data_IF_981083071764
#
_entry.id   IF_981083071764
#
_cell.length_a   1.000
_cell.length_b   1.000
_cell.length_c   1.000
_cell.angle_alpha   90.00
_cell.angle_beta   90.00
_cell.angle_gamma   90.00
#
_symmetry.space_group_name_H-M   'P 1'
#
loop_
_entity.id
_entity.type
_entity.pdbx_description
1 polymer ?
#
# COMPACT_ATOMS: atom_id res chain seq x y z
N UNK A 1 6.70 -54.61 55.40
CA UNK A 1 6.89 -54.92 54.13
C UNK A 1 7.95 -55.84 53.74
N UNK A 2 7.25 -57.11 53.05
CA UNK A 2 8.49 -57.66 52.72
C UNK A 2 9.74 -57.17 51.88
N UNK A 3 10.82 -57.52 52.00
CA UNK A 3 11.99 -57.36 50.87
C UNK A 3 11.43 -57.49 49.48
N UNK A 4 10.75 -58.76 49.20
CA UNK A 4 10.48 -59.12 47.75
C UNK A 4 9.26 -58.28 47.48
N UNK A 5 8.60 -57.52 48.16
CA UNK A 5 7.51 -56.52 47.52
C UNK A 5 8.27 -54.88 47.46
N UNK A 6 9.00 -54.77 47.68
CA UNK A 6 10.21 -53.57 47.26
C UNK A 6 11.12 -53.60 46.22
N UNK A 7 11.32 -54.91 45.79
CA UNK A 7 12.16 -55.68 44.66
C UNK A 7 10.97 -55.19 43.25
N UNK A 8 9.70 -55.57 43.59
CA UNK A 8 9.03 -56.07 42.48
C UNK A 8 8.84 -54.16 42.36
N UNK A 9 8.22 -53.70 43.38
CA UNK A 9 7.94 -51.84 42.96
C UNK A 9 8.89 -51.50 42.42
N UNK A 10 10.45 -51.40 42.62
CA UNK A 10 11.39 -51.15 42.11
C UNK A 10 11.69 -51.43 40.59
N UNK A 11 11.40 -52.25 40.47
CA UNK A 11 11.76 -53.14 39.05
C UNK A 11 10.21 -52.57 37.98
N UNK A 12 9.35 -52.20 38.59
CA UNK A 12 8.15 -51.98 38.02
C UNK A 12 8.16 -50.59 37.90
N UNK A 13 8.80 -49.36 38.59
CA UNK A 13 9.30 -48.16 38.17
C UNK A 13 10.36 -47.92 37.68
N UNK A 14 11.09 -48.68 37.46
CA UNK A 14 12.53 -48.71 36.26
C UNK A 14 11.79 -48.95 35.07
N UNK A 15 10.97 -49.69 34.96
CA UNK A 15 10.34 -50.42 33.46
C UNK A 15 9.21 -49.46 32.91
N UNK A 16 8.28 -48.56 34.30
CA UNK A 16 7.63 -47.43 33.51
C UNK A 16 8.78 -46.19 33.21
N UNK A 17 9.67 -46.09 34.18
CA UNK A 17 10.58 -45.15 33.42
C UNK A 17 11.44 -45.06 31.90
N UNK A 18 12.11 -46.42 31.75
CA UNK A 18 12.13 -46.71 30.71
C UNK A 18 11.62 -46.46 29.78
N UNK A 19 10.02 -47.10 29.47
CA UNK A 19 8.84 -46.86 28.72
C UNK A 19 8.45 -45.46 28.28
N UNK A 20 8.91 -44.69 29.75
CA UNK A 20 8.36 -43.12 29.74
C UNK A 20 9.31 -42.73 28.52
N UNK A 21 11.19 -42.63 29.23
CA UNK A 21 12.16 -42.43 28.63
C UNK A 21 11.80 -42.41 26.74
N UNK A 22 11.42 -43.80 26.49
CA UNK A 22 11.29 -44.29 25.14
C UNK A 22 9.48 -43.46 24.14
N UNK A 23 9.03 -43.47 24.95
CA UNK A 23 7.60 -42.27 24.54
C UNK A 23 8.06 -41.31 23.99
N UNK A 24 8.64 -40.41 25.26
CA UNK A 24 8.77 -39.11 25.11
C UNK A 24 10.07 -38.70 24.41
N UNK A 25 11.14 -39.92 24.30
CA UNK A 25 11.93 -39.45 22.65
C UNK A 25 11.75 -39.82 21.65
N UNK A 26 10.30 -40.56 21.35
CA UNK A 26 9.59 -40.74 20.32
C UNK A 26 8.89 -39.67 19.83
N UNK A 27 8.19 -38.57 20.61
CA UNK A 27 7.38 -37.73 20.61
C UNK A 27 8.03 -36.73 20.20
N UNK A 28 9.53 -36.90 20.65
CA UNK A 28 10.00 -35.44 20.81
C UNK A 28 10.93 -35.93 19.12
N UNK A 29 10.70 -36.69 18.75
CA UNK A 29 11.66 -37.06 17.80
C UNK A 29 10.54 -36.81 16.47
N UNK A 30 9.51 -37.36 16.48
CA UNK A 30 8.36 -37.01 15.64
C UNK A 30 8.08 -35.75 15.91
N UNK A 31 7.98 -34.71 16.71
CA UNK A 31 7.75 -33.44 16.60
C UNK A 31 8.77 -32.83 16.15
N UNK A 32 10.55 -33.07 15.94
CA UNK A 32 11.23 -31.85 16.13
C UNK A 32 11.75 -32.53 14.51
N UNK A 33 11.62 -33.90 14.53
CA UNK A 33 12.32 -34.43 12.85
C UNK A 33 10.82 -34.26 11.85
N UNK A 34 9.76 -34.67 12.28
CA UNK A 34 8.79 -35.14 10.80
C UNK A 34 7.46 -33.83 11.34
N UNK A 35 7.23 -33.52 12.33
CA UNK A 35 5.91 -32.13 12.31
C UNK A 35 6.53 -30.80 12.55
N UNK A 36 7.57 -30.41 13.04
CA UNK A 36 8.48 -29.44 12.88
C UNK A 36 8.73 -28.90 11.53
N UNK A 37 9.26 -29.50 10.91
CA UNK A 37 9.96 -29.25 9.65
C UNK A 37 9.26 -29.60 8.34
N UNK A 38 8.10 -30.55 8.35
CA UNK A 38 6.86 -30.31 7.37
C UNK A 38 6.18 -29.46 7.78
N UNK A 39 5.54 -28.58 8.59
CA UNK A 39 4.50 -27.36 9.41
C UNK A 39 5.36 -26.25 8.63
N UNK A 40 6.56 -26.36 9.47
CA UNK A 40 7.88 -25.10 8.73
C UNK A 40 7.86 -25.49 6.90
N UNK A 41 8.18 -26.22 6.43
CA UNK A 41 8.15 -26.57 4.81
C UNK A 41 6.14 -26.44 4.56
N UNK A 42 5.48 -26.05 5.12
CA UNK A 42 3.77 -25.78 4.65
C UNK A 42 3.73 -24.39 4.75
N UNK A 43 4.39 -24.15 5.82
CA UNK A 43 4.26 -22.58 6.12
C UNK A 43 5.03 -21.39 5.17
N UNK A 44 6.22 -22.07 5.01
CA UNK A 44 7.39 -21.74 3.85
C UNK A 44 7.27 -21.90 2.50
N UNK A 45 6.27 -22.88 2.52
CA UNK A 45 5.97 -23.52 1.22
C UNK A 45 4.51 -23.82 0.17
N UNK A 46 3.65 -22.64 1.26
CA UNK A 46 2.71 -22.00 0.61
C UNK A 46 2.94 -21.05 -0.38
N UNK A 47 3.65 -21.31 -1.97
CA UNK A 47 3.69 -21.16 -3.04
C UNK A 47 3.34 -22.47 -3.64
N UNK A 48 2.14 -22.66 -4.82
CA UNK A 48 1.33 -23.45 -4.97
C UNK A 48 2.45 -23.98 -6.10
N UNK A 49 2.90 -25.07 -6.60
CA UNK A 49 3.44 -26.26 -7.66
C UNK A 49 2.84 -27.68 -7.14
N UNK A 50 2.74 -28.68 -7.90
CA UNK A 50 1.93 -28.10 -9.70
C UNK A 50 1.87 -30.18 -10.00
N UNK A 51 0.46 -30.03 -9.77
CA UNK A 51 -0.02 -31.29 -10.47
C UNK A 51 -0.09 -31.56 -12.16
N UNK A 52 0.73 -31.99 -12.63
CA UNK A 52 1.08 -32.01 -14.37
C UNK A 52 -0.86 -32.08 -14.79
N UNK A 53 -0.44 -31.39 -15.76
CA UNK A 53 -1.90 -31.59 -16.72
C UNK A 53 -0.90 -30.59 -18.12
N UNK A 54 -1.00 -31.09 -19.60
CA UNK A 54 -0.83 -31.26 -20.71
C UNK A 54 -1.07 -29.68 -21.87
N UNK A 55 0.14 -29.58 -22.08
CA UNK A 55 0.05 -27.88 -23.46
C UNK A 55 -1.69 -28.35 -23.84
N UNK A 56 -1.80 -27.19 -23.40
CA UNK A 56 -2.60 -26.50 -25.11
C UNK A 56 -2.38 -25.28 -25.12
N UNK A 57 -1.31 -24.63 -25.93
CA UNK A 57 -1.09 -22.87 -26.22
C UNK A 57 -2.56 -22.14 -26.51
N UNK A 58 -3.33 -21.82 -26.11
CA UNK A 58 -4.57 -21.03 -26.31
C UNK A 58 -3.62 -19.44 -25.34
N UNK A 59 -3.23 -18.47 -26.25
CA UNK A 59 -3.03 -17.41 -25.44
C UNK A 59 -4.43 -16.54 -25.72
N UNK A 60 -4.88 -16.44 -24.11
CA UNK A 60 -5.35 -15.27 -23.84
C UNK A 60 -4.95 -14.45 -22.88
N UNK A 61 -4.61 -13.57 -23.80
CA UNK A 61 -4.29 -12.40 -22.24
C UNK A 61 -5.50 -11.67 -21.91
N UNK A 62 -5.35 -12.37 -20.91
CA UNK A 62 -6.62 -11.64 -19.79
C UNK A 62 -5.73 -10.43 -19.37
N UNK A 63 -6.01 -9.39 -19.79
CA UNK A 63 -5.38 -7.94 -19.41
C UNK A 63 -6.20 -7.48 -18.49
N UNK A 64 -5.94 -7.51 -16.98
CA UNK A 64 -6.71 -7.11 -16.27
C UNK A 64 -5.63 -5.72 -15.30
N UNK A 65 -5.75 -4.18 -15.95
CA UNK A 65 -5.20 -2.97 -15.77
C UNK A 65 -4.02 -3.19 -15.12
N UNK A 66 -3.09 -3.20 -15.79
CA UNK A 66 -1.67 -3.10 -15.08
C UNK A 66 -1.13 -1.38 -15.25
N UNK A 67 -1.15 -0.65 -14.04
CA UNK A 67 -0.46 0.66 -14.36
C UNK A 67 0.90 0.34 -14.28
N UNK A 68 1.07 1.77 -15.58
CA UNK A 68 2.66 1.66 -16.18
C UNK A 68 2.89 3.38 -15.67
N UNK A 69 3.89 2.86 -14.57
CA UNK A 69 4.76 4.36 -14.10
C UNK A 69 5.69 4.10 -14.88
N UNK A 70 6.31 5.85 -15.74
CA UNK A 70 7.17 6.08 -16.56
C UNK A 70 6.92 7.97 -16.04
N UNK A 71 8.69 8.04 -15.82
CA UNK A 71 9.26 9.56 -15.89
C UNK A 71 8.97 10.11 -17.29
N UNK A 72 8.78 11.05 -17.57
CA UNK A 72 8.36 11.94 -19.05
C UNK A 72 9.59 11.83 -19.89
N UNK A 73 10.71 11.72 -19.48
CA UNK A 73 11.84 12.10 -20.56
C UNK A 73 12.58 10.23 -20.29
N UNK A 74 11.95 9.55 -20.10
CA UNK A 74 12.43 7.92 -20.28
C UNK A 74 11.38 7.41 -21.30
N UNK A 75 10.63 7.81 -21.85
CA UNK A 75 9.27 7.38 -23.08
C UNK A 75 10.25 7.99 -24.12
N UNK A 76 10.49 6.70 -24.85
CA UNK A 76 11.17 6.79 -26.45
C UNK A 76 9.77 6.18 -27.51
N UNK A 77 9.04 5.40 -26.89
CA UNK A 77 7.90 4.43 -28.13
C UNK A 77 6.75 4.38 -27.06
N UNK A 78 6.07 4.41 -27.59
CA UNK A 78 4.56 4.21 -26.75
C UNK A 78 3.88 5.50 -26.38
N UNK A 79 2.65 5.44 -25.41
CA UNK A 79 1.79 6.68 -25.21
C UNK A 79 2.78 7.47 -24.49
N UNK A 80 2.62 9.09 -24.16
CA UNK A 80 3.19 9.76 -23.63
C UNK A 80 2.52 11.28 -23.40
N UNK A 81 3.15 12.02 -22.51
CA UNK A 81 2.28 13.18 -22.27
C UNK A 81 3.42 14.30 -21.97
N UNK A 82 3.36 15.21 -22.93
CA UNK A 82 3.95 16.47 -22.88
C UNK A 82 3.64 17.59 -22.43
N UNK A 83 4.22 18.15 -21.07
CA UNK A 83 3.53 19.29 -20.32
C UNK A 83 3.91 20.20 -20.68
N UNK A 84 3.00 21.06 -21.47
CA UNK A 84 3.14 22.83 -21.06
C UNK A 84 2.15 23.51 -20.08
N UNK A 85 3.17 24.62 -19.91
CA UNK A 85 3.04 25.72 -18.77
C UNK A 85 2.71 26.90 -19.80
N UNK A 86 1.37 27.75 -19.59
CA UNK A 86 1.37 29.24 -20.01
C UNK A 86 1.12 30.29 -18.89
N UNK A 87 1.03 31.94 -18.41
CA UNK A 87 2.59 32.23 -18.97
C UNK A 87 3.27 31.13 -17.30
N UNK A 88 4.57 31.43 -17.31
CA UNK A 88 5.34 30.87 -16.85
C UNK A 88 4.89 30.72 -15.14
N UNK A 89 4.45 29.94 -14.46
CA UNK A 89 4.02 29.36 -13.07
C UNK A 89 4.75 30.57 -12.40
N UNK A 90 3.44 31.72 -11.29
CA UNK A 90 4.15 32.12 -10.50
C UNK A 90 2.53 31.94 -10.06
N UNK A 91 3.06 32.72 -8.50
CA UNK A 91 1.88 32.44 -7.27
C UNK A 91 0.99 33.55 -7.51
N UNK A 92 -0.38 33.34 -7.19
CA UNK A 92 -1.70 34.16 -7.85
C UNK A 92 -2.01 34.57 -8.96
N UNK A 93 -0.85 33.95 -9.58
CA UNK A 93 -1.33 34.41 -11.34
C UNK A 93 -1.87 33.04 -12.12
N UNK A 94 -3.18 33.24 -12.44
CA UNK A 94 -3.31 31.58 -13.26
C UNK A 94 -2.81 31.27 -14.47
N UNK A 95 -2.20 30.02 -14.31
CA UNK A 95 -1.67 29.50 -15.53
C UNK A 95 -1.70 28.67 -16.01
N UNK A 96 -2.32 28.25 -17.48
CA UNK A 96 -2.75 27.18 -18.35
C UNK A 96 -2.15 26.21 -18.51
N UNK A 97 -1.83 25.51 -17.56
CA UNK A 97 -1.35 23.76 -17.91
C UNK A 97 -1.87 23.30 -19.25
N UNK A 98 -1.16 22.90 -20.73
CA UNK A 98 -1.44 21.92 -21.44
C UNK A 98 -1.17 21.16 -21.76
N UNK A 99 -1.63 19.87 -21.75
CA UNK A 99 -0.95 18.33 -21.43
C UNK A 99 -1.28 17.84 -22.94
N UNK A 100 -0.44 18.24 -23.70
CA UNK A 100 -0.29 16.92 -25.01
C UNK A 100 -0.10 15.30 -25.11
N UNK A 101 -1.26 15.06 -25.05
CA UNK A 101 -0.94 13.33 -24.82
C UNK A 101 -1.23 12.91 -26.41
N UNK A 102 0.21 11.82 -26.64
CA UNK A 102 0.71 11.56 -27.64
C UNK A 102 1.48 9.98 -28.46
N UNK A 103 1.61 9.41 -29.63
CA UNK A 103 2.23 8.21 -29.12
C UNK A 103 3.73 8.38 -29.51
N UNK A 104 4.87 8.60 -28.91
CA UNK A 104 6.23 8.32 -29.57
C UNK A 104 6.70 7.27 -30.03
N UNK A 105 7.45 7.45 -31.59
CA UNK A 105 8.29 8.64 -31.52
C UNK A 105 7.88 9.29 -32.22
N UNK A 106 6.59 9.03 -32.81
CA UNK A 106 5.85 9.95 -34.13
C UNK A 106 5.44 11.34 -33.69
N UNK A 107 5.22 11.17 -32.12
CA UNK A 107 5.20 12.63 -31.77
C UNK A 107 3.10 13.10 -32.46
N UNK A 108 2.71 11.69 -32.63
CA UNK A 108 1.01 11.83 -33.41
C UNK A 108 -0.04 11.99 -31.98
N UNK A 109 -0.43 12.63 -32.15
CA UNK A 109 -1.81 13.21 -31.35
C UNK A 109 -2.91 11.99 -30.90
N UNK A 110 -3.13 11.24 -29.47
CA UNK A 110 -3.91 10.50 -28.93
C UNK A 110 -5.02 11.62 -29.03
N UNK A 111 -5.96 11.28 -29.45
CA UNK A 111 -7.74 12.25 -29.56
C UNK A 111 -8.06 12.27 -27.85
N UNK A 112 -8.77 13.19 -27.00
CA UNK A 112 -9.48 12.90 -26.10
C UNK A 112 -10.35 11.96 -26.02
N UNK A 113 -11.01 11.64 -27.43
CA UNK A 113 -12.64 10.29 -27.25
C UNK A 113 -11.61 8.78 -27.50
N UNK A 114 -9.96 9.08 -27.59
CA UNK A 114 -9.48 7.52 -27.79
C UNK A 114 -9.19 7.36 -26.14
N UNK A 115 -9.52 8.05 -25.41
CA UNK A 115 -9.08 8.01 -23.79
C UNK A 115 -10.28 7.47 -23.05
N UNK A 116 -9.70 6.80 -22.01
CA UNK A 116 -11.05 6.15 -21.45
C UNK A 116 -11.56 6.58 -20.37
N UNK A 117 -12.63 7.06 -19.82
CA UNK A 117 -12.94 7.64 -18.76
C UNK A 117 -12.33 6.89 -16.79
N UNK A 118 -11.80 7.50 -16.16
CA UNK A 118 -11.18 6.90 -15.14
C UNK A 118 -11.89 7.90 -14.45
N UNK A 119 -12.39 7.87 -12.69
CA UNK A 119 -13.36 9.05 -11.94
C UNK A 119 -14.19 10.50 -12.89
N UNK A 120 -14.76 9.98 -13.92
CA UNK A 120 -15.31 11.11 -13.78
C UNK A 120 -14.68 11.61 -15.29
N UNK A 121 -13.62 11.48 -15.73
CA UNK A 121 -12.97 12.29 -16.20
C UNK A 121 -11.54 11.94 -17.29
N UNK A 122 -11.41 12.25 -18.59
CA UNK A 122 -10.14 11.35 -19.44
C UNK A 122 -8.90 11.75 -18.51
N UNK A 123 -8.58 12.20 -17.64
CA UNK A 123 -6.93 12.51 -17.27
C UNK A 123 -7.37 13.22 -15.54
N UNK A 124 -6.41 12.42 -14.69
CA UNK A 124 -6.08 13.30 -13.27
C UNK A 124 -4.67 13.91 -13.51
N UNK A 125 -4.36 15.19 -12.98
CA UNK A 125 -3.03 15.85 -12.50
C UNK A 125 -2.96 15.71 -11.25
N UNK A 126 -2.25 15.38 -11.01
CA UNK A 126 -1.82 15.22 -9.62
C UNK A 126 -0.72 16.45 -9.16
N UNK A 127 -0.70 17.31 -8.17
CA UNK A 127 0.75 18.01 -8.18
C UNK A 127 1.35 18.00 -7.01
N UNK A 128 2.32 18.08 -6.47
CA UNK A 128 2.53 18.20 -4.80
C UNK A 128 3.94 19.12 -5.14
N UNK A 129 4.49 20.38 -3.69
CA UNK A 129 5.34 20.86 -3.79
C UNK A 129 6.18 20.11 -3.29
N UNK A 130 7.66 19.79 -3.26
CA UNK A 130 8.73 19.42 -2.77
C UNK A 130 9.21 19.05 -1.19
N UNK A 131 8.18 19.69 -0.54
CA UNK A 131 8.33 19.94 1.06
C UNK A 131 6.77 18.86 1.30
N UNK A 132 5.65 18.48 0.37
CA UNK A 132 4.88 17.87 0.85
C UNK A 132 3.58 18.62 1.47
N UNK A 133 3.77 20.28 1.49
CA UNK A 133 3.26 20.59 2.22
C UNK A 133 1.75 21.43 1.09
N UNK A 134 2.22 22.08 0.22
CA UNK A 134 1.14 21.97 -1.27
C UNK A 134 1.01 20.49 -1.84
N UNK A 135 -0.52 20.48 -2.41
CA UNK A 135 -0.80 19.39 -2.51
C UNK A 135 -2.22 19.63 -3.96
N UNK A 136 -2.58 19.35 -4.88
CA UNK A 136 -3.21 19.87 -5.66
C UNK A 136 -3.59 18.48 -6.75
N UNK A 137 -5.21 18.03 -7.47
CA UNK A 137 -5.13 17.45 -7.82
C UNK A 137 -6.33 17.98 -8.77
N UNK A 138 -6.20 18.04 -10.52
CA UNK A 138 -6.73 19.07 -11.42
C UNK A 138 -7.41 17.99 -12.38
N UNK A 139 -8.66 18.28 -13.10
CA UNK A 139 -8.74 17.74 -13.49
C UNK A 139 -8.28 18.26 -15.71
N UNK A 140 -7.67 17.87 -16.21
CA UNK A 140 -7.74 18.86 -18.06
C UNK A 140 -8.68 18.34 -18.72
N UNK A 141 -9.48 19.65 -18.95
CA UNK A 141 -10.35 18.75 -20.24
C UNK A 141 -9.76 19.19 -21.43
N UNK A 142 -10.62 18.04 -22.59
CA UNK A 142 -9.78 18.54 -23.93
C UNK A 142 -10.29 19.81 -24.75
N UNK A 143 -8.97 20.20 -25.28
CA UNK A 143 -9.34 21.69 -26.14
C UNK A 143 -10.01 20.80 -27.35
N UNK A 144 -11.21 21.15 -27.86
CA UNK A 144 -11.89 20.81 -28.84
C UNK A 144 -11.65 21.81 -30.32
N UNK A 145 -10.37 22.61 -30.55
CA UNK A 145 -9.18 22.88 -31.01
C UNK A 145 -7.68 22.42 -31.43
N UNK A 146 -8.00 21.18 -30.67
CA UNK A 146 -6.55 20.91 -30.68
C UNK A 146 -6.33 19.65 -30.41
N UNK A 147 -6.26 18.72 -31.49
CA UNK A 147 -6.36 17.00 -31.13
C UNK A 147 -5.32 16.59 -30.13
N UNK A 148 -5.89 15.76 -29.33
CA UNK A 148 -4.54 15.07 -27.82
C UNK A 148 -4.36 16.22 -26.97
N UNK A 149 -4.61 17.62 -26.91
CA UNK A 149 -4.68 18.47 -25.87
C UNK A 149 -5.01 18.57 -24.82
N UNK A 150 -4.95 18.29 -23.84
CA UNK A 150 -5.79 18.59 -22.60
C UNK A 150 -5.50 19.78 -21.91
N UNK A 151 -6.48 20.66 -21.31
CA UNK A 151 -6.09 22.01 -20.69
C UNK A 151 -6.84 22.13 -19.72
N UNK A 152 -6.06 23.01 -18.48
CA UNK A 152 -6.88 23.23 -17.46
C UNK A 152 -6.30 24.69 -16.54
N UNK A 153 -6.79 25.65 -16.54
CA UNK A 153 -6.34 26.95 -15.66
C UNK A 153 -6.23 26.35 -14.05
N UNK A 154 -4.45 26.55 -13.16
CA UNK A 154 -4.38 26.48 -12.04
C UNK A 154 -3.61 27.73 -11.41
N UNK A 155 -4.14 28.42 -10.18
CA UNK A 155 -3.19 29.13 -9.50
C UNK A 155 -2.98 28.81 -8.07
N UNK A 156 -1.38 28.87 -8.45
CA UNK A 156 -0.36 28.53 -7.12
C UNK A 156 -0.45 29.40 -5.54
N UNK A 157 -0.41 28.98 -4.67
CA UNK A 157 -0.85 29.84 -3.46
C UNK A 157 0.53 29.96 -2.85
N UNK A 158 1.50 29.40 -3.29
CA UNK A 158 2.58 29.50 -2.67
C UNK A 158 3.83 29.02 -3.96
N UNK A 159 4.93 30.15 -3.57
CA UNK A 159 6.39 29.49 -4.46
C UNK A 159 7.06 28.43 -3.70
N UNK A 160 7.75 27.77 -5.08
CA UNK A 160 8.62 26.55 -4.59
C UNK A 160 9.13 25.19 -5.84
N UNK A 161 9.39 24.60 -5.67
CA UNK A 161 9.90 23.56 -6.99
C UNK A 161 8.24 22.36 -6.45
N UNK A 162 8.05 22.44 -7.90
CA UNK A 162 6.74 20.80 -7.74
C UNK A 162 7.23 19.47 -8.52
N UNK A 163 6.75 18.65 -8.46
CA UNK A 163 6.40 17.54 -9.25
C UNK A 163 5.03 17.55 -9.50
N UNK A 164 5.18 17.12 -10.98
CA UNK A 164 3.27 16.38 -11.37
C UNK A 164 3.37 15.19 -11.64
N UNK A 165 2.24 14.48 -11.69
CA UNK A 165 2.15 12.95 -12.11
C UNK A 165 0.64 13.25 -13.46
N UNK A 166 0.68 13.28 -14.35
CA UNK A 166 -0.49 12.76 -15.36
C UNK A 166 -1.20 11.39 -15.20
N UNK A 167 -1.93 11.19 -15.30
CA UNK A 167 -2.66 10.18 -15.43
C UNK A 167 -3.63 9.90 -16.20
N UNK A 168 -3.77 8.79 -17.21
CA UNK A 168 -4.70 8.64 -18.58
C UNK A 168 -4.61 7.27 -18.83
N UNK A 169 -5.96 6.75 -18.82
CA UNK A 169 -6.69 5.20 -19.32
C UNK A 169 -6.39 5.36 -20.67
N UNK A 170 -5.70 3.91 -21.64
CA UNK A 170 -5.90 3.62 -22.20
C UNK A 170 -5.51 2.44 -22.97
N UNK A 171 -6.73 1.62 -23.75
CA UNK A 171 -6.71 0.34 -23.78
C UNK A 171 -6.93 -0.60 -22.38
N UNK A 172 -7.40 -0.13 -21.57
CA UNK A 172 -7.66 -1.29 -20.38
C UNK A 172 -6.09 -0.70 -19.52
N UNK A 173 -5.04 -0.04 -20.04
CA UNK A 173 -4.15 0.44 -19.12
C UNK A 173 -3.97 1.94 -18.16
N UNK A 174 -3.84 1.93 -17.32
CA UNK A 174 -3.94 3.62 -16.66
C UNK A 174 -2.47 3.32 -16.87
N UNK A 175 -1.66 4.68 -17.71
CA UNK A 175 -0.31 5.20 -17.60
C UNK A 175 -0.47 6.64 -16.86
N UNK A 176 0.89 6.42 -15.83
CA UNK A 176 0.63 7.67 -14.84
C UNK A 176 2.50 7.83 -15.87
N UNK A 177 2.60 9.01 -15.49
CA UNK A 177 3.36 9.61 -16.37
C UNK A 177 3.93 11.02 -15.50
N UNK A 178 5.01 10.44 -14.71
CA UNK A 178 5.95 11.82 -13.71
C UNK A 178 6.47 12.48 -14.93
N UNK A 179 6.06 13.85 -14.52
CA UNK A 179 6.44 15.36 -15.13
C UNK A 179 7.82 15.60 -14.65
N UNK A 180 8.56 16.66 -15.69
CA UNK A 180 10.00 17.07 -14.87
C UNK A 180 9.20 18.09 -13.97
N UNK A 181 10.26 18.10 -12.93
CA UNK A 181 10.34 19.41 -11.87
C UNK A 181 9.99 21.02 -12.26
N UNK A 182 9.46 21.43 -11.50
CA UNK A 182 8.89 22.81 -12.45
C UNK A 182 9.14 24.08 -10.93
N UNK A 183 10.12 25.12 -11.32
CA UNK A 183 9.59 26.62 -10.07
C UNK A 183 8.73 26.96 -10.09
N UNK A 184 7.71 27.12 -9.42
CA UNK A 184 6.32 28.36 -9.30
C UNK A 184 7.25 29.61 -8.64
N UNK A 185 7.10 30.85 -9.40
CA UNK A 185 8.09 31.78 -8.66
C UNK A 185 6.85 33.12 -7.90
N UNK A 186 7.64 33.32 -7.10
CA UNK A 186 6.82 34.41 -5.81
C UNK A 186 7.65 34.78 -4.72
N UNK A 187 6.72 35.59 -4.13
CA UNK A 187 7.38 35.80 -2.65
C UNK A 187 6.43 35.04 -1.67
N UNK A 188 7.33 34.63 -0.65
CA UNK A 188 6.95 33.41 0.12
C UNK A 188 7.97 32.47 0.76
N UNK A 189 8.09 31.36 1.84
CA UNK A 189 8.71 30.36 1.81
C UNK A 189 8.33 29.38 0.86
N UNK A 190 9.47 29.03 0.07
CA UNK A 190 10.16 28.20 -0.70
C UNK A 190 9.55 26.29 -0.40
N UNK A 191 9.90 26.06 0.75
CA UNK A 191 9.90 24.81 1.70
C UNK A 191 9.78 25.45 2.90
N UNK A 192 8.74 24.87 3.47
CA UNK A 192 8.07 24.68 5.39
C UNK A 192 8.06 22.92 5.84
N UNK A 193 8.62 22.10 5.34
CA UNK A 193 8.21 20.71 5.92
C UNK A 193 8.28 20.76 6.67
N UNK A 194 6.63 19.92 7.41
CA UNK A 194 6.83 19.86 8.39
C UNK A 194 6.18 18.36 9.21
N UNK A 195 6.93 17.35 9.69
CA UNK A 195 7.01 16.09 9.49
C UNK A 195 6.07 15.75 11.02
N UNK A 196 4.93 15.42 10.85
CA UNK A 196 3.90 14.82 12.19
C UNK A 196 3.57 13.89 12.14
N UNK A 197 3.36 12.44 12.91
CA UNK A 197 2.62 11.35 12.51
C UNK A 197 1.29 10.99 13.43
N UNK A 198 0.77 12.57 13.76
CA UNK A 198 -0.41 12.45 13.96
C UNK A 198 -1.81 11.80 13.37
N UNK A 199 -2.36 10.81 13.50
CA UNK A 199 -3.25 9.96 12.92
C UNK A 199 -4.39 10.96 13.57
N UNK A 200 -4.69 12.31 13.57
CA UNK A 200 -5.96 12.83 13.98
C UNK A 200 -5.30 13.86 13.39
N UNK A 201 -6.25 15.07 12.51
CA UNK A 201 -5.79 16.46 11.82
C UNK A 201 -7.06 16.87 11.87
N UNK A 202 -6.68 18.28 11.98
CA UNK A 202 -7.97 19.28 11.82
C UNK A 202 -8.51 19.67 9.95
N UNK A 203 -8.69 19.63 9.73
CA UNK A 203 -8.95 20.62 8.53
C UNK A 203 -10.38 21.35 8.18
N UNK A 204 -10.24 22.62 8.29
CA UNK A 204 -11.43 23.41 8.20
C UNK A 204 -12.28 22.62 9.84
N UNK A 205 -13.51 22.58 9.48
CA UNK A 205 -14.60 22.49 10.41
C UNK A 205 -14.34 21.14 10.70
N UNK A 206 -13.62 19.93 9.91
CA UNK A 206 -13.52 18.79 10.41
C UNK A 206 -12.43 18.19 10.97
N UNK A 207 -12.71 17.15 11.41
CA UNK A 207 -11.90 16.70 12.27
C UNK A 207 -11.31 14.75 11.50
N UNK A 208 -10.53 14.76 11.30
CA UNK A 208 -10.06 13.52 10.29
C UNK A 208 -9.35 12.88 11.07
N UNK A 209 -9.92 11.47 11.20
CA UNK A 209 -8.92 10.27 11.86
C UNK A 209 -8.18 9.06 10.53
N UNK A 210 -7.34 8.70 11.07
CA UNK A 210 -6.61 7.52 10.39
C UNK A 210 -6.23 6.66 11.10
N UNK A 211 -7.16 5.47 10.97
CA UNK A 211 -6.51 4.67 11.58
C UNK A 211 -5.49 3.48 10.35
N UNK A 212 -4.48 3.20 11.34
CA UNK A 212 -3.07 2.48 9.94
C UNK A 212 -2.39 1.58 11.40
N UNK A 213 -2.21 0.28 10.69
CA UNK A 213 -1.54 -0.72 12.08
C UNK A 213 0.07 -0.18 11.46
N UNK A 214 0.56 0.10 12.74
CA UNK A 214 1.98 0.22 12.55
C UNK A 214 2.67 -0.54 13.33
N UNK A 215 3.88 -1.01 13.11
CA UNK A 215 4.91 0.15 11.74
C UNK A 215 4.59 -0.69 10.28
N UNK A 216 4.19 0.61 10.38
CA UNK A 216 4.15 0.25 8.16
C UNK A 216 5.58 -0.76 8.16
N UNK A 217 5.58 -1.81 6.99
CA UNK A 217 6.45 -2.13 6.39
C UNK A 217 6.25 -2.43 5.34
N UNK A 218 7.95 -1.95 3.99
CA UNK A 218 7.83 -2.29 2.62
C UNK A 218 7.51 -4.00 2.14
N UNK A 219 7.11 -4.01 1.41
CA UNK A 219 6.50 -5.41 0.88
C UNK A 219 5.31 -5.99 1.50
N UNK A 220 4.47 -4.96 2.54
CA UNK A 220 3.40 -5.70 3.22
C UNK A 220 2.41 -4.27 2.33
N UNK A 221 1.04 -5.13 2.37
CA UNK A 221 0.09 -4.10 2.76
C UNK A 221 -0.49 -3.57 4.03
N UNK A 222 -0.83 -2.35 4.01
CA UNK A 222 -1.02 -1.65 4.78
C UNK A 222 -2.70 -1.41 4.20
N UNK A 223 -3.53 -1.05 5.26
CA UNK A 223 -4.88 -0.68 5.46
C UNK A 223 -4.81 0.96 6.10
N UNK A 224 -5.36 1.54 5.26
CA UNK A 224 -5.75 2.94 5.92
C UNK A 224 -7.62 2.76 6.14
N UNK A 225 -7.84 3.59 7.38
CA UNK A 225 -9.35 3.50 7.44
C UNK A 225 -9.42 4.96 7.78
N UNK A 226 -10.62 5.65 7.17
CA UNK A 226 -10.69 7.13 7.35
C UNK A 226 -12.03 7.24 8.59
N UNK A 227 -12.13 7.90 9.45
CA UNK A 227 -12.85 8.07 10.17
C UNK A 227 -13.29 10.03 10.42
N UNK A 228 -14.61 10.72 9.81
CA UNK A 228 -14.52 12.10 9.81
C UNK A 228 -15.66 12.20 10.52
N UNK A 229 -15.14 13.86 11.32
CA UNK A 229 -15.93 13.92 12.15
C UNK A 229 -16.13 15.23 12.37
N UNK A 230 -17.33 16.38 12.28
CA UNK A 230 -17.00 18.03 12.99
C UNK A 230 -16.29 18.05 13.98
N UNK A 231 -16.44 19.45 14.14
CA UNK A 231 -15.26 19.36 15.20
C UNK A 231 -16.13 19.46 16.70
N UNK A 232 -16.89 19.43 16.89
CA UNK A 232 -18.26 18.52 17.89
C UNK A 232 -18.31 17.23 17.90
N UNK A 233 -17.71 17.01 17.13
CA UNK A 233 -17.70 15.05 17.48
C UNK A 233 -18.77 14.33 16.17
N UNK A 234 -19.25 15.07 16.08
CA UNK A 234 -20.75 14.43 15.22
C UNK A 234 -20.34 13.75 13.65
N UNK A 235 -20.53 12.35 13.54
CA UNK A 235 -19.98 11.71 12.20
C UNK A 235 -20.46 12.51 10.97
N UNK A 236 -19.92 12.32 9.73
CA UNK A 236 -19.90 13.56 9.01
C UNK A 236 -20.32 12.46 7.56
N UNK A 237 -21.18 12.27 7.16
CA UNK A 237 -21.76 11.59 5.40
C UNK A 237 -20.92 12.12 4.80
N UNK A 238 -20.53 11.42 3.97
CA UNK A 238 -19.35 12.18 2.49
C UNK A 238 -20.37 11.92 1.41
N UNK A 239 -20.47 12.71 0.44
CA UNK A 239 -20.63 12.42 -0.89
C UNK A 239 -20.01 12.37 -2.00
N UNK A 240 -20.29 11.33 -3.14
CA UNK A 240 -18.86 10.94 -4.15
C UNK A 240 -18.72 12.39 -4.51
N UNK A 241 -16.94 12.56 -4.92
CA UNK A 241 -16.34 13.41 -5.17
C UNK A 241 -15.38 12.47 -6.86
N UNK A 242 -15.78 12.39 -8.00
CA UNK A 242 -15.23 11.99 -9.33
C UNK A 242 -15.98 11.02 -9.19
N UNK A 243 -17.25 10.08 -8.64
CA UNK A 243 -17.79 8.97 -8.91
C UNK A 243 -17.34 7.78 -7.35
N UNK A 244 -16.48 8.51 -6.71
CA UNK A 244 -15.73 7.47 -5.30
C UNK A 244 -16.28 8.83 -4.18
N UNK A 245 -16.46 8.04 -2.66
CA UNK A 245 -16.27 8.37 -1.80
C UNK A 245 -15.37 9.77 -1.16
N UNK A 246 -14.04 8.76 -1.27
CA UNK A 246 -13.03 9.55 -0.99
C UNK A 246 -12.10 9.18 -2.09
N UNK A 247 -10.58 10.22 -2.51
CA UNK A 247 -9.52 9.50 -2.93
C UNK A 247 -8.45 9.80 -2.12
N UNK A 248 -7.30 8.84 -2.54
CA UNK A 248 -5.94 8.61 -1.50
C UNK A 248 -5.24 8.32 -1.91
N UNK A 249 -4.27 10.00 -2.21
CA UNK A 249 -3.10 10.03 -3.24
C UNK A 249 -1.50 9.47 -1.99
N UNK A 250 -0.89 8.72 -1.74
CA UNK A 250 0.01 8.30 -0.92
C UNK A 250 1.93 8.07 -1.57
N UNK A 251 2.20 9.32 -1.60
CA UNK A 251 3.84 9.77 -2.38
C UNK A 251 4.68 9.89 -1.33
N UNK A 252 5.73 9.21 -1.82
CA UNK A 252 7.13 9.42 -1.27
C UNK A 252 7.76 10.68 -1.21
N UNK A 253 7.96 11.34 0.02
CA UNK A 253 9.13 12.48 0.01
C UNK A 253 9.99 12.62 -0.79
N UNK A 254 10.11 12.05 -1.87
CA UNK A 254 11.45 12.45 -3.02
C UNK A 254 10.78 12.47 -4.09
N UNK A 255 9.54 12.04 -4.25
CA UNK A 255 8.94 11.87 -5.15
C UNK A 255 9.06 10.74 -6.07
N UNK A 256 9.94 9.83 -5.74
CA UNK A 256 10.29 8.82 -6.54
C UNK A 256 8.71 7.48 -6.44
N UNK A 257 7.92 7.42 -5.82
CA UNK A 257 7.22 6.82 -5.85
C UNK A 257 5.88 7.33 -5.51
N UNK A 258 4.95 6.78 -6.34
CA UNK A 258 3.05 7.62 -6.36
C UNK A 258 2.13 6.27 -6.56
N UNK A 259 1.24 6.75 -5.60
CA UNK A 259 0.27 5.37 -6.14
C UNK A 259 -1.20 6.55 -5.48
N UNK A 260 -1.87 6.16 -6.96
CA UNK A 260 -3.41 7.23 -6.44
C UNK A 260 -4.06 5.92 -6.49
N UNK A 261 -5.49 6.03 -5.26
CA UNK A 261 -6.22 4.82 -5.08
C UNK A 261 -7.27 5.10 -4.37
N UNK A 262 -8.70 4.62 -4.62
CA UNK A 262 -9.93 4.83 -4.05
C UNK A 262 -11.07 4.11 -3.08
N UNK A 263 -11.77 3.63 -2.24
CA UNK A 263 -12.11 2.93 -1.54
C UNK A 263 -12.62 1.42 -2.29
N UNK A 264 -12.42 0.42 -1.30
CA UNK A 264 -13.03 -0.93 -1.88
C UNK A 264 -14.28 -0.32 -1.86
N UNK A 265 -15.61 -0.97 -2.77
CA UNK A 265 -16.51 -1.50 -2.56
C UNK A 265 -16.87 -2.79 -2.67
N UNK A 266 -17.44 -3.31 -1.09
CA UNK A 266 -17.37 -4.32 -0.74
C UNK A 266 -17.83 -5.86 -1.45
N UNK A 267 -17.00 -6.48 -1.85
CA UNK A 267 -17.24 -7.86 -1.22
C UNK A 267 -16.17 -8.61 -1.60
N UNK A 268 -15.91 -9.67 -0.09
CA UNK A 268 -14.92 -10.41 -0.05
C UNK A 268 -14.75 -11.69 -0.94
N UNK A 269 -13.60 -11.95 -2.01
CA UNK A 269 -13.19 -13.02 -2.57
C UNK A 269 -11.65 -12.80 -2.90
N UNK A 270 -10.63 -13.50 -1.85
CA UNK A 270 -9.33 -13.20 -1.86
C UNK A 270 -8.56 -13.98 -3.20
N UNK A 271 -7.57 -13.00 -3.80
CA UNK A 271 -6.77 -13.99 -4.94
C UNK A 271 -5.33 -13.14 -4.74
N UNK A 272 -4.68 -13.49 -4.17
CA UNK A 272 -3.32 -13.39 -3.42
C UNK A 272 -2.58 -13.33 -5.03
N UNK A 273 -1.82 -12.20 -5.56
CA UNK A 273 -1.09 -12.03 -6.42
C UNK A 273 0.30 -11.38 -6.11
N UNK A 274 1.45 -11.83 -6.01
CA UNK A 274 2.42 -10.80 -5.71
C UNK A 274 3.13 -10.27 -6.65
N UNK A 275 2.73 -8.92 -6.43
CA UNK A 275 2.82 -8.18 -8.02
C UNK A 275 4.21 -6.84 -7.43
N UNK A 276 5.28 -6.94 -9.07
CA UNK A 276 6.61 -6.49 -8.49
C UNK A 276 6.54 -4.34 -8.81
N UNK A 277 5.02 -4.03 -8.08
CA UNK A 277 4.82 -2.61 -8.19
C UNK A 277 3.46 -2.22 -7.21
N UNK A 278 3.29 -1.14 -6.71
CA UNK A 278 2.18 -0.63 -6.02
C UNK A 278 1.26 -1.04 -7.38
N UNK A 279 -0.13 -1.68 -7.51
CA UNK A 279 -1.29 -1.64 -7.38
C UNK A 279 -2.44 -1.01 -6.92
N UNK A 280 -2.98 -0.32 -7.45
CA UNK A 280 -4.63 0.32 -6.80
C UNK A 280 -5.09 0.64 -7.82
N UNK A 281 -6.17 -0.33 -8.09
CA UNK A 281 -7.71 0.07 -8.74
C UNK A 281 -8.74 -0.90 -8.16
N UNK A 282 -9.09 0.30 -7.48
CA UNK A 282 -11.18 -0.32 -7.61
C UNK A 282 -11.60 -0.17 -8.33
N UNK A 283 -12.60 -1.29 -9.18
CA UNK A 283 -13.31 -0.82 -10.54
C UNK A 283 -14.45 -0.82 -9.33
N UNK A 284 -15.21 0.13 -9.83
CA UNK A 284 -16.70 0.68 -9.31
C UNK A 284 -17.18 -0.39 -10.07
N UNK A 285 -18.29 -0.99 -9.81
CA UNK A 285 -19.58 -1.86 -10.21
C UNK A 285 -20.69 -1.43 -9.03
N UNK A 286 -21.90 -0.46 -9.64
CA UNK A 286 -22.73 0.39 -9.01
C UNK A 286 -23.04 -1.24 -8.50
N UNK A 287 -23.67 -1.04 -7.01
CA UNK A 287 -24.46 -1.61 -6.62
C UNK A 287 -24.76 -0.92 -4.50
N UNK A 288 -26.00 -0.56 -4.20
CA UNK A 288 -26.45 -0.41 -3.13
C UNK A 288 -26.44 -1.43 -2.41
N UNK A 289 -26.93 -0.43 -0.76
CA UNK A 289 -27.21 -1.48 0.22
C UNK A 289 -26.14 -0.43 1.44
N UNK A 290 -27.12 0.05 2.19
CA UNK A 290 -26.11 0.26 4.07
C UNK A 290 -25.43 -0.77 4.72
N UNK A 291 -24.79 -0.85 5.07
CA UNK A 291 -23.84 -1.21 6.30
C UNK A 291 -23.47 0.13 7.31
N UNK A 292 -24.03 -0.42 8.57
CA UNK A 292 -23.68 0.91 9.59
C UNK A 292 -22.09 0.78 10.21
N UNK A 293 -21.27 0.66 9.80
CA UNK A 293 -19.79 0.75 9.86
C UNK A 293 -19.01 1.77 8.64
N UNK A 294 -19.26 3.19 8.59
CA UNK A 294 -19.08 3.92 7.79
C UNK A 294 -17.66 4.18 7.46
N UNK A 295 -16.84 3.27 7.93
CA UNK A 295 -15.71 3.50 7.55
C UNK A 295 -15.00 3.01 6.13
N UNK A 296 -14.57 4.39 5.74
CA UNK A 296 -14.12 4.63 4.51
C UNK A 296 -12.74 4.07 3.95
N UNK A 297 -11.89 2.58 3.57
CA UNK A 297 -11.28 1.75 3.61
C UNK A 297 -10.01 1.77 2.50
N UNK A 298 -8.89 1.31 2.28
CA UNK A 298 -7.98 1.43 1.88
C UNK A 298 -6.84 0.46 1.67
N UNK A 299 -6.40 0.03 0.72
CA UNK A 299 -5.24 -0.21 0.45
C UNK A 299 -3.90 -0.58 -0.47
N UNK A 300 -3.00 -0.43 0.55
CA UNK A 300 -1.80 -0.08 -0.15
C UNK A 300 -0.42 -1.26 0.07
N UNK A 301 0.67 -1.55 -1.07
CA UNK A 301 1.66 -2.31 -0.67
C UNK A 301 2.72 -0.89 -1.35
N UNK A 302 3.79 -0.73 -0.05
CA UNK A 302 4.73 -0.03 -0.40
C UNK A 302 6.82 -0.56 -1.11
N UNK A 303 6.62 -0.76 -2.41
CA UNK A 303 7.80 -1.20 -2.74
C UNK A 303 9.29 -0.61 -2.09
N UNK A 304 9.05 0.43 -1.65
CA UNK A 304 10.16 1.20 -1.02
C UNK A 304 9.95 1.47 0.53
N UNK A 305 10.73 1.24 1.51
CA UNK A 305 11.04 2.38 3.22
C UNK A 305 11.28 3.28 2.56
N UNK A 306 10.72 4.26 3.84
CA UNK A 306 11.04 5.55 3.54
C UNK A 306 9.81 6.48 3.90
N UNK A 307 9.99 7.72 4.26
CA UNK A 307 8.78 8.85 4.76
C UNK A 307 7.37 8.89 3.63
N UNK A 308 6.49 8.72 3.70
CA UNK A 308 5.41 8.86 2.68
C UNK A 308 4.59 10.14 2.91
N UNK A 309 3.83 10.81 1.98
CA UNK A 309 2.87 11.87 2.56
C UNK A 309 1.17 11.20 2.07
N UNK A 310 0.71 10.62 2.62
CA UNK A 310 -1.18 10.47 1.94
C UNK A 310 -1.75 11.99 2.20
N UNK A 311 -2.52 11.91 0.91
CA UNK A 311 -3.48 13.21 0.78
C UNK A 311 -5.12 12.39 0.53
N UNK A 312 -5.76 12.44 1.27
CA UNK A 312 -7.37 11.64 1.23
C UNK A 312 -7.74 12.87 1.46
N UNK A 313 -8.71 12.79 0.04
CA UNK A 313 -9.75 13.86 -0.54
C UNK A 313 -11.15 12.99 -0.61
N UNK A 314 -11.90 14.29 0.15
CA UNK A 314 -13.42 14.42 0.65
C UNK A 314 -14.17 15.21 0.33
N UNK A 315 -15.70 15.04 0.11
CA UNK A 315 -16.56 15.95 0.31
C UNK A 315 -17.99 15.24 1.24
N UNK A 316 -17.72 16.28 2.12
CA UNK A 316 -19.27 16.41 2.71
C UNK A 316 -20.49 16.11 2.38
N UNK A 317 -21.37 15.39 2.89
CA UNK A 317 -22.68 15.35 2.28
C UNK A 317 -22.96 17.54 1.36
N UNK A 318 -23.82 17.07 1.61
CA UNK A 318 -24.28 18.43 1.33
C UNK A 318 -23.13 20.00 1.84
N UNK A 319 -22.27 20.03 1.64
CA UNK A 319 -21.29 20.96 1.14
C UNK A 319 -21.52 22.17 -0.14
N UNK A 320 -21.26 23.20 0.03
CA UNK A 320 -21.50 24.17 -0.86
C UNK A 320 -19.64 24.59 -1.99
N UNK A 321 -19.35 23.38 -1.64
CA UNK A 321 -18.23 23.39 -2.57
C UNK A 321 -18.50 23.13 -4.07
N UNK A 322 -17.76 23.76 -4.86
CA UNK A 322 -17.67 23.24 -6.38
C UNK A 322 -17.90 22.05 -6.21
N UNK A 323 -18.17 21.14 -7.84
CA UNK A 323 -17.79 19.97 -8.17
C UNK A 323 -16.88 19.57 -8.10
N UNK A 324 -15.79 19.89 -8.72
CA UNK A 324 -14.73 19.61 -8.85
C UNK A 324 -13.73 20.29 -7.70
N UNK A 325 -13.86 20.42 -6.31
CA UNK A 325 -13.08 20.87 -5.43
C UNK A 325 -13.51 19.68 -3.97
N UNK A 326 -12.83 19.75 -3.39
CA UNK A 326 -12.49 18.52 -2.67
C UNK A 326 -11.96 19.09 -1.02
N UNK A 327 -12.22 18.63 0.14
CA UNK A 327 -10.93 18.97 1.33
C UNK A 327 -10.55 17.85 0.86
N UNK A 328 -8.93 18.23 1.37
CA UNK A 328 -7.88 17.07 1.60
C UNK A 328 -7.30 17.28 2.77
N UNK A 329 -7.39 16.16 3.89
CA UNK A 329 -6.58 15.74 4.88
C UNK A 329 -4.87 15.36 4.67
N UNK A 330 -4.36 15.67 5.31
CA UNK A 330 -2.84 15.05 5.03
C UNK A 330 -2.13 14.54 6.53
N UNK A 331 -1.32 13.08 5.89
CA UNK A 331 -0.95 12.25 6.87
C UNK A 331 0.86 12.08 6.44
N UNK A 332 1.72 11.90 7.60
CA UNK A 332 3.14 11.34 7.25
C UNK A 332 3.08 9.77 7.51
N UNK A 333 3.30 9.03 6.68
CA UNK A 333 3.68 7.65 6.76
C UNK A 333 5.08 6.99 6.80
N UNK A 334 5.50 6.32 8.19
CA UNK A 334 6.52 6.19 8.14
C UNK A 334 6.44 4.12 7.61
N UNK A 335 7.03 4.16 6.46
CA UNK A 335 7.60 2.82 6.29
C UNK A 335 8.79 2.36 6.43
N UNK A 336 9.02 1.42 6.80
CA UNK A 336 10.38 0.78 7.63
C UNK A 336 10.64 -0.66 6.83
N UNK A 337 11.83 -0.81 6.49
CA UNK A 337 12.25 -2.15 5.59
C UNK A 337 11.85 -3.61 6.90
N UNK A 338 11.71 -4.27 5.72
CA UNK A 338 11.27 -5.90 6.94
C UNK A 338 12.57 -6.04 7.22
N UNK A 339 12.63 -6.63 9.06
CA UNK A 339 13.78 -7.20 9.56
C UNK A 339 13.88 -8.00 8.75
N UNK A 340 15.41 -8.66 8.36
CA UNK A 340 16.01 -9.80 8.03
C UNK A 340 15.70 -11.13 8.87
N UNK A 341 14.64 -12.01 8.01
CA UNK A 341 14.03 -12.96 8.75
C UNK A 341 14.96 -14.17 9.60
N UNK A 342 16.27 -13.90 8.85
CA UNK A 342 17.55 -14.42 9.41
C UNK A 342 17.85 -13.32 11.55
N UNK A 343 17.35 -12.45 11.70
CA UNK A 343 17.72 -12.11 13.09
C UNK A 343 16.68 -13.18 13.87
N UNK A 344 16.15 -13.68 14.08
CA UNK A 344 14.88 -13.97 14.85
C UNK A 344 14.96 -15.36 14.87
N UNK A 345 15.75 -16.20 13.83
CA UNK A 345 16.01 -18.08 14.28
C UNK A 345 17.11 -17.88 14.64
N UNK A 346 18.55 -17.54 14.52
CA UNK A 346 19.61 -17.38 15.32
C UNK A 346 19.41 -17.37 17.00
N UNK A 347 18.51 -16.28 17.37
CA UNK A 347 18.33 -16.11 18.60
C UNK A 347 17.64 -17.46 19.16
N UNK A 348 16.21 -17.83 18.39
CA UNK A 348 15.32 -18.90 18.74
C UNK A 348 16.04 -20.28 19.44
N UNK A 349 17.20 -20.74 18.19
CA UNK A 349 17.82 -21.93 17.98
C UNK A 349 18.80 -21.98 18.87
N UNK A 350 19.66 -20.77 19.29
CA UNK A 350 21.03 -20.36 20.61
C UNK A 350 20.10 -20.23 21.52
N UNK A 351 18.53 -19.77 22.19
CA UNK A 351 18.28 -20.28 23.16
C UNK A 351 17.38 -21.57 23.46
N UNK A 352 17.34 -22.57 22.13
CA UNK A 352 16.91 -23.63 22.32
C UNK A 352 18.10 -24.39 22.58
N UNK A 353 19.00 -24.42 22.12
CA UNK A 353 20.08 -25.13 22.34
C UNK A 353 20.63 -24.72 23.40
N UNK A 354 20.66 -23.77 24.26
CA UNK A 354 20.98 -23.11 25.78
C UNK A 354 19.99 -23.90 26.61
N UNK A 355 18.85 -23.93 26.37
CA UNK A 355 18.19 -24.57 27.34
C UNK A 355 17.69 -26.19 26.94
N UNK A 356 18.34 -26.88 25.76
CA UNK A 356 18.76 -28.24 26.12
C UNK A 356 19.90 -28.66 26.79
N UNK A 357 21.02 -27.44 27.04
CA UNK A 357 21.88 -28.22 27.79
C UNK A 357 21.59 -27.93 29.02
N UNK A 358 20.99 -27.12 29.42
CA UNK A 358 20.49 -26.57 30.82
C UNK A 358 19.60 -28.16 31.47
N UNK A 359 18.98 -28.35 30.36
CA UNK A 359 17.71 -29.79 30.63
C UNK A 359 18.47 -30.70 31.03
N UNK A 360 19.86 -31.05 29.95
CA UNK A 360 20.44 -32.46 29.95
C UNK A 360 21.05 -32.15 31.29
N UNK A 361 21.62 -31.13 31.78
CA UNK A 361 22.76 -31.06 33.18
C UNK A 361 21.78 -31.29 34.32
N UNK A 362 20.48 -30.70 34.23
CA UNK A 362 19.58 -30.82 35.38
C UNK A 362 19.44 -32.20 35.16
N UNK A 363 18.54 -33.16 34.29
CA UNK A 363 18.33 -34.64 34.46
C UNK A 363 20.07 -35.09 34.32
N UNK A 364 20.99 -35.08 34.10
CA UNK A 364 22.16 -35.61 34.71
C UNK A 364 22.55 -35.56 36.05
N UNK A 365 21.67 -34.80 36.58
CA UNK A 365 22.20 -34.70 38.55
C UNK A 365 20.67 -34.92 39.30
N UNK A 366 19.78 -35.30 38.63
CA UNK A 366 18.66 -35.60 39.35
C UNK A 366 18.83 -37.32 39.07
N UNK A 367 19.56 -37.61 38.02
CA UNK A 367 20.04 -39.27 38.01
C UNK A 367 21.27 -39.50 39.02
N UNK A 368 22.33 -38.81 38.88
CA UNK A 368 22.76 -38.90 40.13
C UNK A 368 22.59 -38.95 41.28
N UNK A 369 21.86 -38.17 41.73
CA UNK A 369 21.29 -38.31 42.81
C UNK A 369 20.39 -39.47 43.54
N UNK A 370 20.09 -40.06 42.31
CA UNK A 370 18.57 -40.96 42.34
C UNK A 370 19.05 -42.54 42.43
N UNK A 371 20.63 -42.53 42.23
CA UNK A 371 21.43 -43.23 41.85
C UNK A 371 22.28 -43.85 43.56
N UNK A 372 22.15 -43.66 44.66
CA UNK A 372 22.76 -43.45 45.74
C UNK A 372 21.16 -43.88 46.36
#
# INVERSE_FOLDING_TARGET
MDTSEQQQLQRASIRWQFWFAVFATAFLAVTFIWFLPLRFLYEAGVGPSGGDAMHDDAAMEDDHGAAAEHEASDIREGLAVDMGASPAPTVGVATWFDFFVNEQPANAPIPAEDLEIEHERPMHVIGVRSDMEEFFHIHPLPDPTAPGHLIVPHTFAAPGMYKLWTEVKKGGVVHTIGQPEFLVNGAGAQSAKNVSFSRNVVVGEYQVALELDEPVRKGREAEFVFDIHTLTGVEVEVEDYLGEAMHLVVIKDDGTEFVHTHPEVGDMHGVFRAIPRAFAHGEAEEAAGADEDRDIQFHATFPQAGLYRAFAQFRPAGTDLAPEEAITAAFWIRVEEEPPLLANWWLRLFVSLVLIVLLSLGVRRYLAVNAK
#
